data_IF_290951613183
#
_entry.id   IF_290951613183
#
_cell.length_a   1.000
_cell.length_b   1.000
_cell.length_c   1.000
_cell.angle_alpha   90.00
_cell.angle_beta   90.00
_cell.angle_gamma   90.00
#
_symmetry.space_group_name_H-M   'P 1'
#
loop_
_entity.id
_entity.type
_entity.pdbx_description
1 polymer ?
#
# COMPACT_ATOMS: atom_id res chain seq x y z
N UNK A 1 16.12 -16.50 -47.51
CA UNK A 1 16.80 -16.46 -46.60
C UNK A 1 15.69 -16.16 -45.81
N UNK A 2 15.18 -16.84 -44.83
CA UNK A 2 14.59 -15.89 -43.92
C UNK A 2 14.81 -15.89 -42.17
N UNK A 3 14.78 -14.78 -41.98
CA UNK A 3 15.56 -13.64 -41.23
C UNK A 3 14.02 -14.31 -39.95
N UNK A 4 14.88 -15.19 -38.59
CA UNK A 4 14.13 -15.59 -37.71
C UNK A 4 14.25 -14.37 -36.76
N UNK A 5 13.46 -13.24 -36.85
CA UNK A 5 13.60 -12.08 -35.63
C UNK A 5 12.53 -12.83 -34.31
N UNK A 6 13.61 -12.68 -33.24
CA UNK A 6 13.11 -13.19 -32.35
C UNK A 6 13.43 -11.93 -31.35
N UNK A 7 11.94 -11.23 -31.15
CA UNK A 7 11.81 -10.58 -30.63
C UNK A 7 11.65 -10.73 -28.64
N UNK A 8 12.96 -10.68 -28.35
CA UNK A 8 12.61 -11.07 -26.55
C UNK A 8 12.15 -10.07 -25.60
N UNK A 9 10.85 -9.99 -25.94
CA UNK A 9 10.19 -9.03 -24.66
C UNK A 9 10.98 -9.28 -23.12
N UNK A 10 11.63 -7.86 -23.17
CA UNK A 10 12.09 -7.78 -21.42
C UNK A 10 10.22 -7.18 -21.07
N UNK A 11 10.23 -8.06 -20.37
CA UNK A 11 8.73 -7.49 -19.24
C UNK A 11 9.53 -7.08 -18.15
N UNK A 12 9.29 -5.31 -17.76
CA UNK A 12 9.50 -5.08 -16.61
C UNK A 12 8.97 -6.05 -15.03
N UNK A 13 10.27 -6.70 -14.85
CA UNK A 13 9.58 -7.15 -13.83
C UNK A 13 9.40 -5.82 -12.44
N UNK A 14 7.90 -5.59 -12.51
CA UNK A 14 7.69 -4.38 -11.34
C UNK A 14 7.91 -5.24 -10.45
N UNK A 15 9.04 -5.02 -9.26
CA UNK A 15 9.14 -5.46 -8.19
C UNK A 15 7.70 -5.37 -7.39
N UNK A 16 7.29 -6.07 -6.66
CA UNK A 16 5.92 -5.31 -6.11
C UNK A 16 6.55 -4.91 -4.72
N UNK A 17 6.91 -3.33 -4.51
CA UNK A 17 7.49 -2.67 -3.39
C UNK A 17 6.83 -3.13 -2.43
N UNK A 18 7.86 -3.72 -1.76
CA UNK A 18 7.69 -4.16 -0.16
C UNK A 18 7.00 -3.01 0.68
N UNK A 19 5.67 -2.77 1.03
CA UNK A 19 4.96 -1.65 1.26
C UNK A 19 5.33 -2.48 3.33
N UNK A 20 6.08 -1.29 4.02
CA UNK A 20 5.90 -1.59 5.59
C UNK A 20 4.58 -1.18 5.81
N UNK A 21 3.42 -0.07 5.58
CA UNK A 21 2.80 0.18 5.98
C UNK A 21 1.95 0.52 5.07
N UNK A 22 0.68 0.54 5.22
CA UNK A 22 -0.62 0.75 4.48
C UNK A 22 -1.98 1.83 5.47
N UNK A 23 -2.89 2.43 5.26
CA UNK A 23 -3.78 2.65 5.48
C UNK A 23 -5.28 3.05 4.40
N UNK A 24 -6.28 2.78 5.31
CA UNK A 24 -7.52 2.53 4.34
C UNK A 24 -7.61 4.37 3.95
N UNK A 25 -8.28 4.63 2.53
CA UNK A 25 -8.67 6.03 2.11
C UNK A 25 -10.43 6.23 1.57
N UNK A 26 -10.86 7.03 2.40
CA UNK A 26 -12.11 7.66 1.76
C UNK A 26 -12.31 8.05 0.25
N UNK A 27 -11.27 8.40 -0.58
CA UNK A 27 -10.82 8.53 -2.07
C UNK A 27 -9.42 8.43 -2.11
N UNK A 28 -8.83 7.61 -3.63
CA UNK A 28 -7.39 8.22 -3.87
C UNK A 28 -7.10 9.77 -3.73
N UNK A 29 -6.06 9.91 -3.11
CA UNK A 29 -5.45 10.64 -2.41
C UNK A 29 -6.27 11.69 -1.70
N UNK A 30 -7.02 11.14 -1.32
CA UNK A 30 -7.59 11.66 0.14
C UNK A 30 -6.91 11.46 1.10
N UNK A 31 -6.78 13.20 1.88
CA UNK A 31 -6.23 12.91 3.43
C UNK A 31 -6.56 12.39 4.45
N UNK A 32 -8.21 12.13 4.20
CA UNK A 32 -9.14 11.19 5.18
C UNK A 32 -8.36 9.74 5.09
N UNK A 33 -8.44 9.12 6.55
CA UNK A 33 -7.81 7.86 6.02
C UNK A 33 -9.54 7.27 6.74
N UNK A 34 -9.90 6.04 6.51
CA UNK A 34 -11.00 5.30 7.29
C UNK A 34 -10.59 4.67 8.39
N UNK A 35 -10.20 4.79 9.56
CA UNK A 35 -9.34 3.78 10.51
C UNK A 35 -10.37 2.82 10.88
N UNK A 36 -11.29 2.25 10.57
CA UNK A 36 -12.05 1.17 11.04
C UNK A 36 -11.95 -0.04 10.02
N UNK A 37 -11.82 0.67 8.60
CA UNK A 37 -11.16 -0.35 7.52
C UNK A 37 -9.79 -0.48 7.50
N UNK A 38 -8.90 0.13 8.05
CA UNK A 38 -7.64 -0.01 8.03
C UNK A 38 -7.44 -1.07 8.99
N UNK A 39 -8.07 -1.05 10.72
CA UNK A 39 -7.76 -1.93 11.17
C UNK A 39 -8.55 -3.17 11.12
N UNK A 40 -9.89 -3.49 10.64
CA UNK A 40 -10.31 -4.37 9.74
C UNK A 40 -9.30 -5.16 9.03
N UNK A 41 -8.72 -4.43 7.97
CA UNK A 41 -7.50 -5.18 7.26
C UNK A 41 -6.27 -5.79 7.63
N UNK A 42 -5.98 -4.87 8.83
CA UNK A 42 -4.59 -5.37 9.85
C UNK A 42 -4.95 -5.91 10.31
N UNK A 43 -5.84 -7.10 10.89
CA UNK A 43 -6.11 -7.98 11.65
C UNK A 43 -5.13 -8.98 11.78
N UNK A 44 -4.63 -9.50 10.25
CA UNK A 44 -3.58 -10.85 9.96
C UNK A 44 -2.24 -10.34 10.41
N UNK A 45 -1.96 -10.34 11.67
CA UNK A 45 -0.71 -9.86 12.54
C UNK A 45 0.06 -8.52 12.48
N UNK A 46 -1.09 -8.04 11.71
CA UNK A 46 -0.33 -6.75 11.65
C UNK A 46 -0.98 -5.69 13.09
N UNK A 47 -0.13 -4.23 13.48
CA UNK A 47 -0.92 -3.23 14.35
C UNK A 47 -1.38 -2.06 13.60
N UNK A 48 -1.81 -1.58 14.34
CA UNK A 48 -2.14 -0.15 14.17
C UNK A 48 -1.04 0.72 14.60
N UNK A 49 -0.34 1.72 13.80
CA UNK A 49 0.03 2.73 14.42
C UNK A 49 -0.07 4.11 13.82
N UNK A 50 -0.26 5.04 15.01
CA UNK A 50 -0.63 6.28 14.22
C UNK A 50 0.71 7.42 13.86
N UNK A 51 0.49 7.59 13.05
CA UNK A 51 2.25 8.46 12.02
C UNK A 51 1.51 9.96 12.18
N UNK A 52 2.12 10.71 12.57
CA UNK A 52 1.79 12.43 13.10
C UNK A 52 3.17 12.69 12.32
N UNK A 53 2.93 13.77 11.69
CA UNK A 53 3.94 14.76 10.75
C UNK A 53 4.64 15.13 11.84
N UNK A 54 6.12 14.09 12.06
CA UNK A 54 7.02 14.90 12.87
C UNK A 54 8.59 14.83 12.43
N UNK A 55 8.80 15.42 11.60
CA UNK A 55 9.84 16.03 10.64
C UNK A 55 10.32 15.34 9.68
N UNK A 56 10.77 15.92 8.47
CA UNK A 56 10.77 15.89 6.82
C UNK A 56 9.88 14.86 6.56
N UNK A 57 8.93 14.89 5.83
CA UNK A 57 8.26 14.28 4.80
C UNK A 57 9.37 14.09 3.96
N UNK A 58 9.24 12.43 3.98
CA UNK A 58 9.92 11.60 3.29
C UNK A 58 8.49 11.58 1.88
N UNK A 59 8.96 11.58 0.92
CA UNK A 59 8.04 12.03 -0.21
C UNK A 59 7.18 10.58 -0.26
N UNK A 60 7.29 9.76 0.51
CA UNK A 60 6.54 8.60 0.80
C UNK A 60 4.87 8.64 1.51
N UNK A 61 5.48 9.80 2.82
CA UNK A 61 4.10 9.68 3.68
C UNK A 61 3.39 10.72 2.99
N UNK A 62 1.98 10.01 2.67
CA UNK A 62 1.48 11.40 1.72
C UNK A 62 0.24 11.60 3.34
N UNK A 63 -0.13 10.78 3.89
CA UNK A 63 -1.16 11.53 4.60
C UNK A 63 -0.84 11.37 6.54
N UNK A 64 -1.10 12.19 7.22
CA UNK A 64 -0.88 11.44 9.11
C UNK A 64 -2.53 10.98 9.37
N UNK A 65 -2.11 10.03 10.16
CA UNK A 65 -3.10 8.94 10.91
C UNK A 65 -2.76 7.64 11.02
N UNK A 66 -4.00 7.22 11.25
CA UNK A 66 -3.56 4.91 11.72
C UNK A 66 -3.48 4.40 10.01
N UNK A 67 -2.17 3.88 10.54
CA UNK A 67 -1.56 2.70 9.52
C UNK A 67 -1.52 1.35 9.70
N UNK A 68 -1.68 0.87 9.88
CA UNK A 68 -1.06 -0.81 9.77
C UNK A 68 -0.04 -0.90 9.19
N UNK A 69 1.04 -1.41 10.46
CA UNK A 69 1.92 -1.29 10.23
C UNK A 69 2.46 -3.26 10.34
N UNK A 70 3.70 -3.65 9.96
CA UNK A 70 3.94 -5.03 10.11
C UNK A 70 2.92 -6.33 9.62
N UNK A 71 2.03 -5.96 8.60
CA UNK A 71 1.16 -6.79 8.15
C UNK A 71 2.08 -7.69 7.17
N UNK A 72 1.79 -8.48 7.22
CA UNK A 72 2.76 -10.26 6.73
C UNK A 72 3.21 -9.61 5.38
N UNK A 73 4.49 -10.56 5.59
CA UNK A 73 5.75 -10.16 4.56
C UNK A 73 5.19 -10.71 2.56
N UNK A 74 4.29 -10.90 3.06
CA UNK A 74 3.63 -11.78 1.80
C UNK A 74 2.30 -10.75 1.32
N UNK A 75 1.89 -9.95 1.92
CA UNK A 75 0.68 -9.06 1.40
C UNK A 75 1.07 -7.98 0.50
N UNK A 76 0.83 -8.15 -1.07
CA UNK A 76 0.97 -6.82 -1.84
C UNK A 76 0.07 -5.68 -1.41
N UNK A 77 0.57 -4.47 -1.86
CA UNK A 77 -0.85 -3.20 -1.60
C UNK A 77 -2.09 -3.70 -2.24
N UNK A 78 -1.75 -4.43 -3.42
CA UNK A 78 -3.17 -4.42 -3.93
C UNK A 78 -4.06 -5.48 -3.21
N UNK A 79 -3.77 -6.58 -2.49
CA UNK A 79 -4.58 -7.70 -0.97
C UNK A 79 -4.80 -6.56 -0.49
N UNK A 80 -4.29 -5.31 0.42
CA UNK A 80 -4.46 -4.46 1.04
C UNK A 80 -5.81 -3.33 0.71
N UNK A 81 -5.84 -2.92 -0.05
CA UNK A 81 -6.67 -2.22 -1.18
C UNK A 81 -8.11 -2.76 -1.72
N UNK A 82 -7.89 -4.22 -1.88
CA UNK A 82 -9.12 -4.94 -1.78
C UNK A 82 -9.88 -5.21 -0.97
N UNK A 83 -8.86 -5.22 0.55
CA UNK A 83 -9.44 -5.17 1.79
C UNK A 83 -10.15 -3.76 2.22
N UNK A 84 -9.16 -3.25 1.37
CA UNK A 84 -9.90 -1.34 2.04
C UNK A 84 -11.59 -1.19 1.54
N UNK A 85 -11.54 -1.53 -0.01
CA UNK A 85 -12.96 -1.68 -0.70
C UNK A 85 -13.81 -2.50 -0.11
N UNK A 86 -13.27 -4.13 0.73
CA UNK A 86 -14.28 -4.69 1.31
C UNK A 86 -14.73 -3.90 2.24
N UNK A 87 -13.88 -3.19 2.75
CA UNK A 87 -14.47 -2.20 4.37
C UNK A 87 -15.08 -1.09 3.78
N UNK A 88 -15.60 -0.51 2.55
CA UNK A 88 -16.04 0.47 3.07
C UNK A 88 -15.18 1.56 2.68
N UNK A 89 -14.10 0.99 2.64
CA UNK A 89 -13.14 2.39 2.10
C UNK A 89 -13.37 2.36 0.98
N UNK A 90 -12.47 3.71 -0.33
CA UNK A 90 -12.54 3.32 -1.90
C UNK A 90 -10.87 3.14 -2.18
N UNK A 91 -9.55 3.78 -1.36
CA UNK A 91 -8.51 3.26 -1.89
C UNK A 91 -7.62 3.07 -0.78
N UNK A 92 -6.62 2.51 -0.83
CA UNK A 92 -5.33 2.68 0.26
C UNK A 92 -3.89 3.42 -0.13
N UNK A 93 -3.70 4.51 1.05
CA UNK A 93 -2.47 4.61 1.11
C UNK A 93 -1.17 3.62 1.52
N UNK A 94 -0.57 3.20 0.80
CA UNK A 94 0.47 2.56 0.83
C UNK A 94 2.43 3.00 1.24
N UNK A 95 2.34 2.90 2.10
CA UNK A 95 4.05 3.74 2.05
C UNK A 95 5.44 2.96 2.41
N UNK A 96 6.39 2.73 2.14
CA UNK A 96 7.60 2.27 2.35
C UNK A 96 8.16 2.97 3.53
N UNK A 97 8.34 2.36 4.65
CA UNK A 97 9.34 3.09 5.91
C UNK A 97 11.01 2.83 5.67
N UNK A 98 11.38 3.13 5.42
CA UNK A 98 12.63 3.24 5.03
C UNK A 98 13.59 2.95 6.02
#
# INVERSE_FOLDING_TARGET
>A
MKAFYVLAALLPAVLADKWNMCACQQASGSATLVDSATGACCTNGGSMKSITYTGSSTSQLRFPGNYCVNYDNNHDGDTFYNCCKSNGAADSACINWA
#
